data_IF_987601718835
#
_entry.id   IF_987601718835
#
_cell.length_a   1.000
_cell.length_b   1.000
_cell.length_c   1.000
_cell.angle_alpha   90.00
_cell.angle_beta   90.00
_cell.angle_gamma   90.00
#
_symmetry.space_group_name_H-M   'P 1'
#
loop_
_entity.id
_entity.type
_entity.pdbx_description
1 polymer ?
#
# COMPACT_ATOMS: atom_id res chain seq x y z
N UNK A 1 26.68 -6.31 68.20
CA UNK A 1 27.54 -7.95 67.73
C UNK A 1 26.38 -7.81 66.54
N UNK A 2 27.60 -8.44 65.70
CA UNK A 2 27.54 -9.31 64.80
C UNK A 2 26.37 -10.09 63.77
N UNK A 3 26.19 -10.38 62.63
CA UNK A 3 26.89 -11.01 61.37
C UNK A 3 25.71 -11.20 60.09
N UNK A 4 25.57 -11.11 59.55
CA UNK A 4 26.51 -11.26 58.28
C UNK A 4 26.42 -11.03 56.89
N UNK A 5 27.70 -10.91 56.06
CA UNK A 5 28.05 -10.20 55.06
C UNK A 5 27.71 -11.53 53.81
N UNK A 6 27.00 -11.71 53.12
CA UNK A 6 27.09 -13.07 52.09
C UNK A 6 25.69 -12.75 51.15
N UNK A 7 25.63 -12.25 50.23
CA UNK A 7 26.29 -12.87 49.24
C UNK A 7 26.25 -11.74 47.80
N UNK A 8 27.63 -10.76 47.48
CA UNK A 8 27.76 -10.47 46.13
C UNK A 8 28.30 -11.38 45.31
N UNK A 9 27.68 -12.53 45.49
CA UNK A 9 28.42 -13.54 44.08
C UNK A 9 27.58 -12.45 42.61
N UNK A 10 28.68 -11.86 42.63
CA UNK A 10 29.06 -12.29 40.89
C UNK A 10 28.02 -11.90 39.91
N UNK A 11 27.34 -10.45 39.94
CA UNK A 11 25.99 -9.56 39.28
C UNK A 11 27.34 -9.72 37.55
N UNK A 12 28.40 -9.76 37.52
CA UNK A 12 29.46 -9.55 36.84
C UNK A 12 29.60 -10.30 35.81
N UNK A 13 29.67 -12.09 36.67
CA UNK A 13 29.55 -13.17 35.62
C UNK A 13 28.13 -13.63 35.12
N UNK A 14 27.07 -13.27 35.73
CA UNK A 14 25.58 -12.84 35.35
C UNK A 14 25.67 -12.57 33.92
N UNK A 15 26.16 -11.27 34.20
CA UNK A 15 26.15 -10.31 33.06
C UNK A 15 27.40 -10.62 31.60
N UNK A 16 28.20 -11.41 32.30
CA UNK A 16 28.87 -12.11 31.22
C UNK A 16 28.47 -13.38 30.42
N UNK A 17 28.01 -13.94 31.62
CA UNK A 17 27.39 -15.11 30.08
C UNK A 17 25.99 -14.87 29.85
N UNK A 18 25.15 -13.57 30.23
CA UNK A 18 24.08 -13.39 29.37
C UNK A 18 24.57 -12.65 28.16
N UNK A 19 25.87 -11.64 28.02
CA UNK A 19 26.27 -11.39 26.86
C UNK A 19 26.55 -12.52 25.84
N UNK A 20 27.47 -13.33 26.69
CA UNK A 20 28.30 -14.66 25.58
C UNK A 20 26.70 -14.91 25.24
N UNK A 21 25.95 -15.39 25.70
CA UNK A 21 24.48 -15.75 25.07
C UNK A 21 24.23 -15.06 23.88
N UNK A 22 23.96 -13.97 24.22
CA UNK A 22 23.26 -13.09 22.87
C UNK A 22 24.65 -12.93 22.08
N UNK A 23 25.99 -13.08 22.53
CA UNK A 23 27.09 -13.27 20.84
C UNK A 23 26.93 -14.80 20.51
N UNK A 24 26.68 -15.78 21.22
CA UNK A 24 26.32 -16.85 20.75
C UNK A 24 25.15 -17.03 19.53
N UNK A 25 23.61 -16.70 20.00
CA UNK A 25 23.13 -16.65 18.96
C UNK A 25 23.24 -15.65 17.74
N UNK A 26 23.78 -14.64 18.16
CA UNK A 26 23.94 -13.76 16.94
C UNK A 26 24.65 -14.88 15.94
N UNK A 27 25.94 -14.85 16.47
CA UNK A 27 26.96 -16.25 15.37
C UNK A 27 25.72 -17.13 14.95
N UNK A 28 25.33 -17.78 15.69
CA UNK A 28 24.13 -19.08 15.09
C UNK A 28 23.11 -18.35 14.27
N UNK A 29 22.64 -17.40 13.94
CA UNK A 29 21.70 -16.28 12.81
C UNK A 29 23.23 -16.24 11.88
N UNK A 30 24.22 -15.35 11.98
CA UNK A 30 25.07 -15.19 10.88
C UNK A 30 25.22 -16.31 10.28
N UNK A 31 25.76 -17.01 10.77
CA UNK A 31 26.14 -18.70 10.25
C UNK A 31 24.60 -19.54 9.39
N UNK A 32 23.83 -19.44 10.29
CA UNK A 32 22.24 -19.97 9.32
C UNK A 32 21.93 -19.15 8.22
N UNK A 33 22.32 -18.00 8.83
CA UNK A 33 21.70 -17.17 7.12
C UNK A 33 22.92 -17.39 6.04
N UNK A 34 24.03 -17.27 6.46
CA UNK A 34 24.93 -17.37 5.19
C UNK A 34 25.14 -18.83 4.65
N UNK A 35 24.57 -20.27 5.69
CA UNK A 35 24.31 -21.52 5.13
C UNK A 35 23.47 -21.33 4.30
N UNK A 36 22.17 -20.47 5.08
CA UNK A 36 20.61 -20.38 3.81
C UNK A 36 21.05 -19.68 2.22
N UNK A 37 22.09 -18.75 2.38
CA UNK A 37 22.32 -18.04 1.35
C UNK A 37 23.11 -19.03 0.90
N UNK A 38 24.64 -19.71 1.14
CA UNK A 38 25.14 -20.61 -0.11
C UNK A 38 24.04 -22.21 -0.40
N UNK A 39 22.79 -21.89 -0.01
CA UNK A 39 22.48 -23.06 -0.67
C UNK A 39 21.20 -22.58 -1.65
N UNK A 40 21.53 -21.07 -1.96
CA UNK A 40 20.51 -20.52 -2.92
C UNK A 40 22.06 -20.23 -4.47
N UNK A 41 21.09 -20.79 -5.17
CA UNK A 41 21.93 -20.63 -6.69
C UNK A 41 21.14 -19.41 -7.28
N UNK A 42 21.17 -18.00 -6.52
CA UNK A 42 20.47 -17.30 -6.96
C UNK A 42 21.85 -16.33 -8.36
N UNK A 43 21.22 -16.51 -9.23
CA UNK A 43 21.55 -15.41 -10.39
C UNK A 43 21.35 -14.02 -9.97
N UNK A 44 21.79 -12.88 -9.61
CA UNK A 44 21.32 -11.70 -9.81
C UNK A 44 21.42 -10.97 -11.12
N UNK A 45 20.11 -10.33 -10.86
CA UNK A 45 19.86 -9.87 -12.83
C UNK A 45 19.24 -8.63 -12.40
N UNK A 46 20.56 -7.98 -11.96
CA UNK A 46 20.45 -6.16 -11.39
C UNK A 46 19.80 -5.12 -12.65
N UNK A 47 20.02 -6.16 -14.06
CA UNK A 47 19.75 -5.25 -14.84
C UNK A 47 18.31 -4.73 -14.91
N UNK A 48 17.65 -6.38 -14.98
CA UNK A 48 16.14 -6.27 -15.00
C UNK A 48 15.36 -5.57 -14.61
N UNK A 49 15.70 -4.83 -13.36
CA UNK A 49 14.90 -4.42 -12.02
C UNK A 49 14.47 -3.20 -12.38
N UNK A 50 15.00 -2.23 -13.18
CA UNK A 50 14.24 -0.82 -14.03
C UNK A 50 13.26 -0.79 -14.38
N UNK A 51 13.31 -1.99 -15.63
CA UNK A 51 12.05 -2.44 -16.32
C UNK A 51 10.45 -2.99 -15.74
N UNK A 52 10.87 -3.05 -14.35
CA UNK A 52 9.46 -3.42 -13.45
C UNK A 52 9.08 -2.56 -12.79
N UNK A 53 9.89 -1.52 -12.92
CA UNK A 53 9.39 0.08 -12.54
C UNK A 53 8.47 1.03 -13.75
N UNK A 54 9.32 0.77 -14.56
CA UNK A 54 8.84 1.41 -16.35
C UNK A 54 9.71 1.04 -17.39
N UNK A 55 8.78 -0.06 -18.31
CA UNK A 55 9.24 -0.22 -20.04
C UNK A 55 8.77 0.13 -20.52
N UNK A 56 9.72 -0.10 -21.89
CA UNK A 56 9.17 0.47 -22.91
C UNK A 56 8.05 -1.15 -23.46
N UNK A 57 6.63 -0.90 -23.31
CA UNK A 57 5.68 -1.55 -24.24
C UNK A 57 5.75 -1.91 -25.76
N UNK A 58 6.24 -2.28 -26.33
CA UNK A 58 5.83 -2.70 -28.44
C UNK A 58 4.31 -2.84 -28.39
N UNK A 59 3.31 -2.08 -28.62
CA UNK A 59 2.06 -2.42 -28.96
C UNK A 59 2.21 -2.87 -30.27
N UNK A 60 1.99 -4.07 -30.38
CA UNK A 60 1.25 -4.57 -31.82
C UNK A 60 0.27 -4.37 -32.62
N UNK A 61 0.04 -3.75 -33.40
CA UNK A 61 -0.84 -3.33 -34.43
C UNK A 61 -1.41 -4.26 -35.09
N UNK A 62 -2.21 -5.21 -34.71
CA UNK A 62 -2.30 -6.34 -36.03
C UNK A 62 -4.07 -5.75 -36.91
N UNK A 63 -4.10 -6.15 -37.80
CA UNK A 63 -5.53 -6.13 -38.53
C UNK A 63 -6.37 -7.58 -38.54
N UNK A 64 -7.55 -7.00 -38.43
CA UNK A 64 -8.62 -8.03 -37.80
C UNK A 64 -9.53 -8.13 -39.10
N UNK A 65 -8.92 -7.94 -40.54
CA UNK A 65 -9.68 -8.14 -41.97
C UNK A 65 -8.73 -8.62 -42.66
N UNK A 66 -9.14 -9.12 -43.90
CA UNK A 66 -7.89 -9.31 -44.88
C UNK A 66 -8.30 -8.25 -45.80
N UNK A 67 -6.75 -7.99 -46.49
CA UNK A 67 -7.00 -6.45 -46.85
C UNK A 67 -5.85 -6.15 -47.69
N UNK A 68 -5.70 -5.20 -48.54
CA UNK A 68 -4.66 -4.37 -48.89
C UNK A 68 -4.24 -3.33 -48.58
N UNK A 69 -2.63 -2.84 -48.58
CA UNK A 69 -2.33 -1.76 -47.95
C UNK A 69 -2.59 -0.55 -49.15
N UNK A 70 -3.72 0.57 -49.11
CA UNK A 70 -3.64 1.54 -49.99
C UNK A 70 -2.78 2.54 -49.96
N UNK A 71 -2.56 3.13 -48.17
CA UNK A 71 -1.36 4.35 -48.61
C UNK A 71 -0.57 4.21 -46.80
N UNK A 72 0.70 4.75 -46.98
CA UNK A 72 1.53 4.83 -46.30
C UNK A 72 1.84 6.46 -45.96
N UNK A 73 1.50 7.32 -45.23
CA UNK A 73 1.94 8.46 -44.78
C UNK A 73 2.86 8.44 -43.87
N UNK A 74 4.35 8.61 -44.03
CA UNK A 74 5.09 8.92 -43.03
C UNK A 74 5.27 10.54 -42.09
N UNK A 75 5.02 10.54 -41.39
CA UNK A 75 4.86 11.77 -40.16
C UNK A 75 6.14 11.64 -39.42
N UNK A 76 7.16 12.44 -39.93
CA UNK A 76 8.35 12.43 -38.64
C UNK A 76 8.32 10.63 -37.99
N UNK A 77 8.59 10.65 -36.72
CA UNK A 77 8.73 8.81 -36.36
C UNK A 77 7.39 8.31 -35.92
N UNK A 78 6.69 8.76 -36.84
CA UNK A 78 4.76 7.75 -36.73
C UNK A 78 4.75 7.76 -38.24
N UNK A 79 4.36 6.76 -38.44
CA UNK A 79 4.10 6.20 -39.80
C UNK A 79 2.14 5.90 -39.93
N UNK A 80 1.02 6.75 -40.83
CA UNK A 80 0.25 6.42 -40.82
C UNK A 80 -0.30 5.00 -42.30
N UNK A 81 -0.76 4.04 -41.78
CA UNK A 81 -0.79 2.84 -42.67
C UNK A 81 -2.54 2.55 -42.96
N UNK A 82 -2.88 2.93 -44.34
CA UNK A 82 -3.98 2.74 -44.59
C UNK A 82 -4.66 1.39 -44.82
N UNK A 83 -4.99 0.67 -44.77
CA UNK A 83 -5.71 -0.60 -45.27
C UNK A 83 -6.90 -0.67 -45.43
N UNK A 84 -7.52 -1.16 -46.58
CA UNK A 84 -8.77 -1.32 -47.48
C UNK A 84 -9.19 -3.02 -47.20
N UNK A 85 -10.29 -2.89 -46.83
CA UNK A 85 -10.82 -4.51 -46.26
C UNK A 85 -11.63 -4.26 -48.04
N UNK A 86 -11.11 -5.91 -48.24
CA UNK A 86 -11.48 -6.36 -49.64
C UNK A 86 -12.69 -7.33 -49.68
N UNK A 87 -13.49 -7.42 -48.39
CA UNK A 87 -15.03 -7.88 -48.16
C UNK A 87 -15.78 -6.62 -47.35
N UNK A 88 -15.92 -5.38 -48.00
CA UNK A 88 -16.86 -4.12 -48.05
C UNK A 88 -16.28 -2.94 -48.43
N UNK A 89 -15.43 -2.92 -48.58
CA UNK A 89 -14.22 -1.59 -49.47
C UNK A 89 -13.97 -0.77 -48.04
N UNK A 90 -14.44 -0.95 -46.81
CA UNK A 90 -13.88 -0.04 -45.74
C UNK A 90 -12.61 -0.37 -45.04
N UNK A 91 -12.12 1.03 -45.02
CA UNK A 91 -10.90 1.31 -45.02
C UNK A 91 -10.32 2.00 -43.50
N UNK A 92 -9.55 1.04 -42.98
CA UNK A 92 -8.69 1.21 -41.52
C UNK A 92 -7.65 1.66 -41.62
N UNK A 93 -7.10 2.75 -40.75
CA UNK A 93 -6.15 3.79 -40.32
C UNK A 93 -5.07 3.47 -39.16
N UNK A 94 -3.93 2.59 -39.30
CA UNK A 94 -3.30 2.35 -38.37
C UNK A 94 -2.28 3.32 -37.99
N UNK A 95 -1.87 4.09 -36.49
CA UNK A 95 -0.70 4.85 -35.99
C UNK A 95 0.20 4.03 -35.98
N UNK A 96 1.70 3.97 -36.63
CA UNK A 96 2.67 3.06 -36.03
C UNK A 96 3.99 3.88 -36.30
N UNK A 97 5.12 3.26 -35.19
CA UNK A 97 6.41 3.88 -35.11
C UNK A 97 6.91 3.86 -36.36
N UNK A 98 7.52 4.90 -37.05
CA UNK A 98 7.86 4.53 -38.50
C UNK A 98 9.17 3.51 -38.23
N UNK A 99 9.59 3.34 -37.52
CA UNK A 99 10.92 2.28 -37.90
C UNK A 99 10.63 0.64 -37.13
N UNK A 100 8.98 0.59 -36.86
CA UNK A 100 8.54 -0.69 -36.81
C UNK A 100 7.48 -1.08 -38.33
N UNK A 101 7.36 -0.21 -39.11
CA UNK A 101 6.65 -0.31 -40.20
C UNK A 101 7.30 -1.09 -41.12
N UNK A 102 6.34 -2.78 -40.99
CA UNK A 102 6.63 -3.63 -41.58
C UNK A 102 6.23 -3.81 -42.95
N UNK A 103 5.29 -3.27 -43.26
CA UNK A 103 4.41 -3.12 -44.74
C UNK A 103 4.81 -2.30 -45.37
N UNK A 104 4.27 -3.16 -46.85
CA UNK A 104 4.49 -2.28 -48.24
C UNK A 104 3.20 -1.36 -49.08
N UNK A 105 3.27 -0.50 -49.66
CA UNK A 105 2.08 -0.32 -50.56
C UNK A 105 1.94 -1.41 -51.25
N UNK A 106 0.13 -1.60 -51.77
CA UNK A 106 -0.60 -2.67 -52.15
C UNK A 106 -0.12 -4.29 -52.02
N UNK A 107 0.85 -4.34 -50.48
CA UNK A 107 1.09 -5.59 -49.55
C UNK A 107 -0.54 -5.82 -49.42
N UNK A 108 -0.77 -7.24 -49.51
CA UNK A 108 -2.01 -8.14 -49.10
C UNK A 108 -1.58 -8.74 -47.41
N UNK A 109 -1.90 -8.15 -46.83
CA UNK A 109 -2.55 -8.63 -45.53
C UNK A 109 -3.76 -9.56 -44.87
N UNK A 110 -3.74 -10.33 -44.41
CA UNK A 110 -4.25 -11.47 -43.83
C UNK A 110 -4.84 -11.26 -42.76
N UNK A 111 -5.92 -12.02 -41.71
CA UNK A 111 -6.43 -11.23 -40.57
C UNK A 111 -5.59 -11.70 -39.60
N UNK A 112 -5.05 -11.03 -38.70
CA UNK A 112 -3.79 -11.51 -37.92
C UNK A 112 -3.03 -10.96 -38.05
N UNK A 113 -2.39 -10.41 -39.27
CA UNK A 113 -0.67 -9.79 -39.75
C UNK A 113 -0.85 -8.30 -39.24
N UNK A 114 0.35 -8.61 -38.66
CA UNK A 114 0.90 -7.20 -37.97
C UNK A 114 1.51 -6.19 -39.00
N UNK A 115 0.65 -5.14 -38.92
CA UNK A 115 1.33 -3.94 -39.72
C UNK A 115 2.45 -2.97 -38.82
N UNK A 116 2.41 -2.98 -37.88
CA UNK A 116 3.97 -2.40 -36.90
C UNK A 116 3.72 -2.21 -35.81
N UNK A 117 4.42 -1.41 -34.72
CA UNK A 117 4.12 -1.34 -33.40
C UNK A 117 3.92 0.14 -32.90
N UNK A 118 3.48 0.18 -31.74
CA UNK A 118 4.30 1.61 -31.43
C UNK A 118 4.78 1.42 -30.17
N UNK A 119 5.71 2.13 -29.78
CA UNK A 119 6.80 1.98 -28.49
C UNK A 119 5.87 3.25 -27.70
N UNK A 120 5.76 2.30 -26.71
CA UNK A 120 5.09 3.96 -25.70
C UNK A 120 6.04 3.15 -24.29
N UNK A 121 6.20 3.92 -23.44
CA UNK A 121 6.58 4.12 -22.26
C UNK A 121 5.28 3.64 -21.36
N UNK A 122 5.27 2.71 -20.01
CA UNK A 122 4.55 1.92 -19.66
C UNK A 122 4.75 1.79 -18.13
N UNK A 123 4.13 2.20 -17.10
CA UNK A 123 4.79 1.86 -15.96
C UNK A 123 4.57 0.40 -15.34
N UNK A 124 5.71 0.01 -14.67
CA UNK A 124 5.77 -1.73 -14.84
C UNK A 124 4.97 -2.16 -13.24
N UNK A 125 4.77 -3.43 -13.03
CA UNK A 125 3.78 -3.91 -12.09
C UNK A 125 4.28 -3.31 -10.95
N UNK A 126 5.47 -2.94 -10.52
CA UNK A 126 6.44 -2.38 -8.75
C UNK A 126 5.78 -1.18 -8.82
N UNK A 127 5.48 -0.29 -9.82
CA UNK A 127 5.08 1.28 -9.77
C UNK A 127 3.35 1.30 -9.82
N UNK A 128 3.29 0.32 -10.53
CA UNK A 128 1.79 0.10 -10.13
C UNK A 128 1.25 -0.51 -8.81
N UNK A 129 1.84 -1.38 -7.96
CA UNK A 129 1.58 -1.73 -7.07
C UNK A 129 2.21 -0.75 -5.62
N UNK A 130 3.07 -0.12 -6.38
CA UNK A 130 3.26 0.95 -5.02
C UNK A 130 2.51 1.80 -5.26
N UNK A 131 1.47 2.32 -6.54
CA UNK A 131 0.70 3.31 -6.78
C UNK A 131 -0.67 2.60 -5.33
N UNK A 132 -0.88 1.48 -5.92
CA UNK A 132 -2.17 1.32 -5.14
C UNK A 132 -1.95 0.86 -4.00
N UNK A 133 -0.87 0.08 -3.36
CA UNK A 133 -0.19 0.82 -1.77
C UNK A 133 -0.30 2.18 -1.25
N UNK A 134 -0.45 3.19 -2.29
CA UNK A 134 0.06 4.55 -1.32
C UNK A 134 -1.67 5.14 -1.61
N UNK A 135 -2.84 4.97 -2.47
CA UNK A 135 -3.37 5.49 -2.48
C UNK A 135 -4.49 4.69 -1.62
N UNK A 136 -4.63 3.09 -1.21
CA UNK A 136 -5.51 2.45 -0.96
C UNK A 136 -4.85 3.23 0.84
N UNK A 137 -3.77 2.98 1.13
CA UNK A 137 -3.07 3.87 2.91
C UNK A 137 -3.80 5.12 2.61
N UNK A 138 -3.42 6.07 1.89
CA UNK A 138 -4.11 7.44 2.28
C UNK A 138 -5.49 7.72 2.53
N UNK A 139 -6.26 6.59 1.89
CA UNK A 139 -8.19 6.43 2.01
C UNK A 139 -8.34 6.21 3.19
N UNK A 140 -8.05 4.75 3.64
CA UNK A 140 -8.04 4.20 4.89
C UNK A 140 -7.48 5.27 6.01
N UNK A 141 -5.93 5.76 5.54
CA UNK A 141 -5.62 6.33 6.72
C UNK A 141 -6.92 8.32 7.10
N UNK A 142 -7.37 8.53 6.45
CA UNK A 142 -7.85 10.03 6.50
C UNK A 142 -9.49 8.66 7.05
N UNK A 143 -10.01 7.85 6.38
CA UNK A 143 -11.21 7.60 7.38
C UNK A 143 -10.67 7.08 8.44
N UNK A 144 -9.69 6.07 9.11
CA UNK A 144 -9.03 6.23 10.56
C UNK A 144 -9.15 7.01 11.20
N UNK A 145 -8.44 8.61 10.55
CA UNK A 145 -8.18 10.08 10.86
C UNK A 145 -9.17 10.40 11.63
N UNK A 146 -10.40 10.46 10.69
CA UNK A 146 -11.69 10.41 10.96
C UNK A 146 -12.23 9.97 12.54
N UNK A 147 -12.41 8.87 12.30
CA UNK A 147 -13.16 7.70 13.51
C UNK A 147 -12.17 8.05 14.79
N UNK A 148 -10.82 8.49 14.75
CA UNK A 148 -9.81 8.21 15.27
C UNK A 148 -10.17 9.35 16.08
N UNK A 149 -9.95 10.34 15.62
CA UNK A 149 -10.43 11.59 16.31
C UNK A 149 -12.22 11.79 17.14
N UNK A 150 -13.23 11.35 16.21
CA UNK A 150 -14.18 11.39 16.68
C UNK A 150 -14.41 10.51 18.38
N UNK A 151 -13.86 8.71 18.04
CA UNK A 151 -13.82 7.84 19.08
C UNK A 151 -12.82 8.33 20.16
N UNK A 152 -11.26 9.09 19.98
CA UNK A 152 -11.01 9.66 20.90
C UNK A 152 -11.63 10.67 21.62
N UNK A 153 -11.82 11.68 21.01
CA UNK A 153 -12.79 12.46 22.34
C UNK A 153 -13.96 11.96 22.68
N UNK A 154 -14.72 11.00 22.22
CA UNK A 154 -15.57 10.37 23.01
C UNK A 154 -15.30 9.52 23.82
N UNK A 155 -13.94 8.91 23.66
CA UNK A 155 -13.08 8.49 25.04
C UNK A 155 -12.63 8.59 26.69
N UNK A 156 -12.37 10.30 25.75
CA UNK A 156 -12.26 11.37 27.42
C UNK A 156 -13.22 12.00 27.71
N UNK A 157 -14.59 11.71 27.11
CA UNK A 157 -15.88 12.33 27.61
C UNK A 157 -16.37 11.79 28.84
N UNK A 158 -17.02 12.93 29.83
CA UNK A 158 -17.49 12.76 31.17
C UNK A 158 -18.97 12.05 31.07
N UNK A 159 -19.58 11.54 29.66
CA UNK A 159 -20.39 11.00 29.48
C UNK A 159 -20.23 9.22 29.01
N UNK A 160 -20.89 8.72 30.16
CA UNK A 160 -20.81 7.25 30.24
C UNK A 160 -21.09 6.32 29.77
N UNK A 161 -21.73 6.65 28.08
CA UNK A 161 -22.45 5.92 26.96
C UNK A 161 -21.22 6.13 26.08
N UNK A 162 -20.83 7.14 25.94
CA UNK A 162 -19.54 7.45 24.96
C UNK A 162 -18.33 7.11 25.15
N UNK A 163 -17.76 7.22 26.55
CA UNK A 163 -16.54 6.40 26.87
C UNK A 163 -16.50 4.92 26.50
N UNK A 164 -17.91 4.44 27.30
CA UNK A 164 -18.07 2.63 27.26
C UNK A 164 -17.81 2.53 25.88
N UNK A 165 -19.04 2.87 24.85
CA UNK A 165 -18.76 2.73 23.49
C UNK A 165 -17.67 2.74 22.57
N UNK A 166 -16.62 3.75 23.10
CA UNK A 166 -15.10 4.19 22.83
C UNK A 166 -14.26 2.97 23.32
N UNK A 167 -14.48 2.51 24.54
CA UNK A 167 -13.55 1.57 25.08
C UNK A 167 -13.90 0.31 24.20
N UNK A 168 -14.61 -0.14 24.38
CA UNK A 168 -15.09 -1.80 23.30
C UNK A 168 -14.98 -1.21 22.55
N UNK A 169 -15.11 -0.57 21.55
CA UNK A 169 -14.70 -0.59 19.94
C UNK A 169 -12.91 -0.32 20.00
N UNK A 170 -12.26 0.50 20.68
CA UNK A 170 -10.84 0.56 20.96
C UNK A 170 -10.60 -1.23 21.06
N UNK A 171 -10.65 -1.86 22.28
CA UNK A 171 -10.52 -3.02 22.80
C UNK A 171 -10.80 -4.14 21.81
N UNK A 172 -11.92 -4.48 21.21
CA UNK A 172 -12.38 -5.18 19.81
C UNK A 172 -11.37 -4.87 19.05
N UNK A 173 -11.13 -4.08 18.73
CA UNK A 173 -10.05 -3.90 17.08
C UNK A 173 -8.56 -4.24 17.29
N UNK A 174 -8.52 -3.47 18.69
CA UNK A 174 -6.85 -3.79 18.78
C UNK A 174 -6.60 -5.05 19.40
N UNK A 175 -7.26 -5.78 20.36
CA UNK A 175 -7.68 -6.86 20.22
C UNK A 175 -7.86 -8.25 19.67
N UNK A 176 -8.16 -7.80 18.26
CA UNK A 176 -8.03 -9.12 17.21
C UNK A 176 -7.07 -8.18 15.59
N UNK A 177 -6.26 -9.56 15.14
CA UNK A 177 -5.42 -9.26 14.15
C UNK A 177 -6.52 -8.41 13.23
N UNK A 178 -5.30 -7.94 12.35
CA UNK A 178 -6.08 -7.06 11.23
C UNK A 178 -6.41 -8.60 9.93
N UNK A 179 -5.67 -9.29 9.96
CA UNK A 179 -5.79 -10.06 8.77
C UNK A 179 -7.31 -10.62 9.01
N UNK A 180 -7.99 -11.38 10.74
CA UNK A 180 -9.11 -11.73 10.62
C UNK A 180 -10.02 -10.50 10.12
N UNK A 181 -9.96 -9.52 10.60
CA UNK A 181 -10.48 -7.70 10.31
C UNK A 181 -10.56 -7.92 9.08
N UNK A 182 -10.31 -8.13 8.06
CA UNK A 182 -9.94 -7.96 6.45
C UNK A 182 -11.30 -9.06 6.41
N UNK A 183 -10.50 -10.33 6.59
CA UNK A 183 -12.06 -11.13 6.22
C UNK A 183 -13.32 -11.19 6.74
N UNK A 184 -13.33 -10.63 7.98
CA UNK A 184 -14.77 -10.51 8.41
C UNK A 184 -15.41 -9.27 7.55
N UNK A 185 -15.04 -8.26 6.64
CA UNK A 185 -15.03 -7.07 5.93
C UNK A 185 -15.15 -7.47 4.81
N UNK A 186 -14.57 -8.49 4.35
CA UNK A 186 -14.51 -8.78 3.00
C UNK A 186 -15.62 -10.33 2.72
N UNK A 187 -15.68 -11.24 3.55
CA UNK A 187 -16.07 -12.20 3.34
C UNK A 187 -16.93 -12.32 3.97
N UNK A 188 -17.84 -11.54 5.53
CA UNK A 188 -19.25 -11.34 5.40
C UNK A 188 -19.93 -10.25 4.95
N UNK A 189 -19.05 -9.14 5.79
CA UNK A 189 -19.77 -7.57 4.88
C UNK A 189 -19.80 -7.30 4.10
N UNK A 190 -18.96 -7.73 3.04
CA UNK A 190 -18.49 -7.82 1.56
C UNK A 190 -19.89 -8.40 1.03
N UNK A 191 -19.88 -9.51 1.28
CA UNK A 191 -21.54 -10.95 0.84
C UNK A 191 -22.48 -9.71 1.41
N UNK A 192 -23.24 -10.12 2.33
CA UNK A 192 -24.23 -9.18 3.41
C UNK A 192 -24.16 -8.09 2.42
N UNK A 193 -23.71 -7.32 2.26
CA UNK A 193 -24.44 -5.49 1.63
C UNK A 193 -23.81 -5.27 0.24
N UNK A 194 -22.91 -6.57 -0.46
CA UNK A 194 -22.95 -6.33 -1.74
C UNK A 194 -21.48 -5.71 -2.04
N UNK A 195 -20.56 -5.39 -1.03
CA UNK A 195 -19.22 -4.51 -0.95
C UNK A 195 -18.05 -5.15 -2.09
N UNK A 196 -17.65 -4.40 -2.81
CA UNK A 196 -16.52 -5.36 -3.50
C UNK A 196 -15.25 -5.22 -2.34
N UNK A 197 -13.96 -5.89 -3.70
CA UNK A 197 -12.86 -6.23 -2.51
C UNK A 197 -12.14 -4.75 -1.78
N UNK A 198 -12.24 -3.63 -3.01
CA UNK A 198 -11.25 -2.75 -2.93
C UNK A 198 -11.61 -1.54 -1.42
N UNK A 199 -12.88 -1.45 -1.62
CA UNK A 199 -13.88 -0.53 -0.44
C UNK A 199 -14.12 -1.97 0.85
N UNK A 200 -14.04 -3.08 0.78
CA UNK A 200 -13.89 -4.12 2.21
C UNK A 200 -12.80 -3.66 2.57
N UNK A 201 -11.59 -3.95 2.14
CA UNK A 201 -10.21 -3.61 2.46
C UNK A 201 -9.86 -2.29 3.01
N UNK A 202 -10.00 -1.20 2.47
CA UNK A 202 -9.90 0.54 2.88
C UNK A 202 -10.92 0.83 3.95
N UNK A 203 -12.25 0.17 4.22
CA UNK A 203 -12.97 0.22 5.39
C UNK A 203 -12.45 -0.63 6.74
N UNK A 204 -11.36 -1.59 6.37
CA UNK A 204 -11.14 -2.73 7.59
C UNK A 204 -9.63 -2.08 7.99
N UNK A 205 -8.81 -1.19 7.08
CA UNK A 205 -7.89 -0.73 7.43
C UNK A 205 -8.02 0.43 8.07
N UNK A 206 -9.18 1.15 7.45
CA UNK A 206 -9.37 2.61 8.55
C UNK A 206 -9.80 2.32 10.03
N UNK A 207 -10.90 1.35 9.69
CA UNK A 207 -11.72 0.89 11.39
C UNK A 207 -10.12 0.76 11.65
N UNK A 208 -9.40 -0.18 11.77
CA UNK A 208 -8.13 -0.71 12.14
C UNK A 208 -7.65 0.68 12.33
N UNK A 209 -7.23 1.29 11.82
CA UNK A 209 -6.59 2.70 11.92
C UNK A 209 -7.14 3.76 13.34
N UNK A 210 -8.28 4.05 12.63
CA UNK A 210 -9.44 4.50 13.70
C UNK A 210 -8.88 4.00 15.16
N UNK A 211 -9.29 3.06 15.26
CA UNK A 211 -8.89 2.54 17.32
C UNK A 211 -7.26 2.98 17.99
N UNK A 212 -6.40 2.79 16.72
CA UNK A 212 -5.13 2.86 17.13
C UNK A 212 -5.08 4.66 17.68
N UNK A 213 -5.64 5.70 16.55
CA UNK A 213 -5.33 6.76 16.24
C UNK A 213 -6.68 7.40 17.16
N UNK A 214 -7.53 6.78 18.06
CA UNK A 214 -8.13 7.11 19.07
C UNK A 214 -7.43 6.89 20.43
N UNK A 215 -6.25 6.25 20.40
CA UNK A 215 -5.96 5.90 21.74
C UNK A 215 -4.52 7.37 21.76
N UNK A 216 -4.06 7.25 20.59
CA UNK A 216 -3.00 8.67 20.59
C UNK A 216 -3.59 10.03 20.59
N UNK A 217 -4.73 9.98 20.06
CA UNK A 217 -5.40 11.53 20.59
C UNK A 217 -5.91 11.43 21.66
N UNK A 218 -6.16 10.18 22.69
CA UNK A 218 -6.67 10.36 24.15
C UNK A 218 -5.47 10.39 24.73
N UNK A 219 -4.25 9.45 24.50
CA UNK A 219 -3.23 10.31 25.16
C UNK A 219 -2.30 11.62 24.64
N UNK A 220 -2.87 12.14 23.71
CA UNK A 220 -2.39 13.28 23.41
C UNK A 220 -3.21 14.62 24.15
N UNK A 221 -4.62 14.13 24.55
CA UNK A 221 -4.98 15.05 25.53
C UNK A 221 -4.73 15.24 26.91
N UNK A 222 -4.47 13.60 27.33
CA UNK A 222 -4.16 13.41 28.88
C UNK A 222 -2.65 14.11 29.23
N UNK A 223 -2.01 14.21 27.77
CA UNK A 223 -0.43 14.59 28.24
C UNK A 223 -0.22 16.09 28.89
N UNK A 224 -2.09 16.91 28.60
CA UNK A 224 -1.80 18.55 28.78
C UNK A 224 -2.45 18.06 30.26
N UNK A 225 -0.83 18.97 31.03
CA UNK A 225 -1.28 19.50 32.40
C UNK A 225 -2.63 19.90 32.44
N UNK A 226 -3.26 19.18 33.77
CA UNK A 226 -4.58 19.31 34.56
C UNK A 226 -4.70 21.26 34.74
N UNK A 227 -3.67 21.77 34.91
CA UNK A 227 -3.91 23.11 35.36
C UNK A 227 -4.14 23.83 34.19
N UNK A 228 -4.11 23.74 32.60
CA UNK A 228 -4.78 24.76 31.67
C UNK A 228 -5.85 24.79 31.45
N UNK A 229 -6.71 22.82 32.24
CA UNK A 229 -8.15 23.06 32.21
C UNK A 229 -8.69 24.13 33.37
N UNK A 230 -7.71 23.98 34.27
CA UNK A 230 -8.48 24.76 35.81
C UNK A 230 -8.17 26.26 35.35
N UNK A 231 -7.04 26.79 35.24
CA UNK A 231 -7.29 28.34 34.72
C UNK A 231 -8.18 28.71 33.37
N UNK A 232 -8.31 27.66 32.62
CA UNK A 232 -9.48 28.06 31.43
C UNK A 232 -10.41 28.07 32.01
N UNK A 233 -11.10 27.52 33.33
CA UNK A 233 -12.57 27.41 34.02
C UNK A 233 -12.64 28.53 35.11
N UNK A 234 -11.38 28.81 35.70
CA UNK A 234 -11.56 30.03 36.22
C UNK A 234 -11.44 31.02 35.28
N UNK A 235 -10.96 31.21 34.29
CA UNK A 235 -11.67 32.47 33.46
C UNK A 235 -12.95 32.63 32.90
N UNK A 236 -13.85 31.18 33.41
CA UNK A 236 -15.40 31.33 32.89
C UNK A 236 -15.30 30.64 31.99
N UNK A 237 -14.18 30.00 31.00
CA UNK A 237 -14.38 29.15 29.97
C UNK A 237 -15.41 27.85 30.23
N UNK A 238 -15.97 27.23 29.49
CA UNK A 238 -16.76 26.14 29.40
C UNK A 238 -16.17 24.98 28.78
N UNK A 239 -16.30 23.85 28.70
CA UNK A 239 -15.53 22.63 28.94
C UNK A 239 -15.09 22.75 27.25
N UNK A 240 -16.13 22.89 26.19
CA UNK A 240 -15.88 22.93 24.62
C UNK A 240 -14.95 24.27 24.64
N UNK A 241 -15.04 25.32 25.17
CA UNK A 241 -14.46 26.69 24.78
C UNK A 241 -12.66 26.31 25.23
N UNK A 242 -12.57 25.81 26.39
CA UNK A 242 -11.22 25.25 26.78
C UNK A 242 -10.67 24.33 25.77
N UNK A 243 -11.22 23.18 25.28
CA UNK A 243 -10.82 22.23 24.71
C UNK A 243 -10.44 22.99 22.92
N UNK A 244 -10.63 23.80 22.90
CA UNK A 244 -10.75 24.62 21.33
C UNK A 244 -9.60 25.48 21.69
N UNK A 245 -9.62 26.23 22.48
CA UNK A 245 -8.82 27.42 22.69
C UNK A 245 -7.44 27.66 23.67
N UNK A 246 -7.09 26.40 24.61
CA UNK A 246 -5.85 25.96 25.39
C UNK A 246 -5.47 24.92 24.98
#
# INVERSE_FOLDING_TARGET
MSRESHVKVNSNFKNWLWRSLTIFVLLGIVAGLWIATKRIDYTWRWNRVPQYFAYHSEDVKKINFDGHVTKIDKKGDLTTVTVKNDIGGETSSFIIDTKTANVSVDEYLMEGDTVGSTREWKAGPLAHGLWVTLWISAVASVIGLVIGVITGLCRVSQNLTLRQLSITYIEIIRGTPLLVQLFIFYFFLGTVLNIGRLPSGIFALGIFAGAYVAEIIRAGIQSISKGQMEAARSLGMNVPQSMVYI
#
